data_IF_016230608351
#
_entry.id   IF_016230608351
#
_cell.length_a   1.000
_cell.length_b   1.000
_cell.length_c   1.000
_cell.angle_alpha   90.00
_cell.angle_beta   90.00
_cell.angle_gamma   90.00
#
_symmetry.space_group_name_H-M   'P 1'
#
loop_
_entity.id
_entity.type
_entity.pdbx_description
1 polymer ?
#
# COMPACT_ATOMS: atom_id res chain seq x y z
N UNK A 1 12.26 -14.29 -9.51
CA UNK A 1 11.81 -13.11 -8.91
C UNK A 1 10.73 -13.22 -8.60
N UNK A 2 9.74 -13.40 -9.14
CA UNK A 2 8.43 -13.22 -8.62
C UNK A 2 7.50 -14.11 -7.93
N UNK A 3 8.57 -15.48 -7.70
CA UNK A 3 8.14 -16.44 -6.31
C UNK A 3 9.16 -16.13 -5.17
N UNK A 4 10.32 -15.06 -5.56
CA UNK A 4 10.64 -14.91 -4.19
C UNK A 4 10.13 -13.71 -3.67
N UNK A 5 9.24 -12.11 -4.58
CA UNK A 5 8.88 -11.19 -4.03
C UNK A 5 7.59 -11.67 -3.61
N UNK A 6 6.80 -12.76 -4.03
CA UNK A 6 5.70 -13.46 -3.42
C UNK A 6 5.70 -13.61 -2.25
N UNK A 7 6.91 -14.66 -1.98
CA UNK A 7 7.13 -15.01 -0.54
C UNK A 7 7.66 -13.58 0.59
N UNK A 8 8.27 -12.85 0.18
CA UNK A 8 9.01 -11.62 0.98
C UNK A 8 7.54 -11.33 0.98
N UNK A 9 6.63 -10.78 0.50
CA UNK A 9 5.06 -10.17 0.55
C UNK A 9 4.11 -10.81 1.69
N UNK A 10 4.57 -12.12 1.89
CA UNK A 10 3.56 -12.98 2.61
C UNK A 10 3.56 -12.28 3.86
N UNK A 11 4.49 -11.62 3.86
CA UNK A 11 4.15 -10.49 5.66
C UNK A 11 5.23 -9.68 5.61
N UNK A 12 4.35 -8.20 6.30
CA UNK A 12 5.10 -7.12 6.35
C UNK A 12 6.68 -7.13 6.77
N UNK A 13 6.84 -7.86 8.28
CA UNK A 13 7.79 -7.86 8.64
C UNK A 13 8.95 -8.26 7.96
N UNK A 14 8.58 -9.42 7.44
CA UNK A 14 10.05 -9.82 6.41
C UNK A 14 9.98 -8.73 5.24
N UNK A 15 8.73 -8.45 4.37
CA UNK A 15 9.23 -7.18 3.62
C UNK A 15 10.05 -6.04 4.09
N UNK A 16 9.74 -5.66 5.32
CA UNK A 16 10.73 -4.46 6.14
C UNK A 16 12.25 -5.26 6.36
N UNK A 17 12.00 -5.89 7.09
CA UNK A 17 13.20 -6.49 7.31
C UNK A 17 14.46 -6.81 6.01
N UNK A 18 13.85 -7.29 4.74
CA UNK A 18 14.32 -7.41 3.43
C UNK A 18 14.71 -5.62 2.99
N UNK A 19 13.89 -4.90 3.47
CA UNK A 19 14.05 -3.77 2.27
C UNK A 19 15.32 -2.74 3.87
N UNK A 20 15.31 -3.09 4.81
CA UNK A 20 16.71 -3.02 6.03
C UNK A 20 18.00 -3.65 5.12
N UNK A 21 17.73 -4.93 4.90
CA UNK A 21 19.21 -5.51 4.52
C UNK A 21 19.61 -5.06 3.13
N UNK A 22 18.74 -4.80 2.35
CA UNK A 22 19.12 -4.64 1.18
C UNK A 22 19.57 -3.34 1.06
N UNK A 23 19.10 -2.07 1.91
CA UNK A 23 19.93 -0.71 2.03
C UNK A 23 21.18 -0.91 2.63
N UNK A 24 21.54 -1.72 3.56
CA UNK A 24 22.71 -1.89 4.22
C UNK A 24 23.40 -2.82 3.53
N UNK A 25 22.75 -3.69 2.63
CA UNK A 25 24.25 -4.41 1.20
C UNK A 25 24.51 -3.86 0.68
N UNK A 26 23.68 -2.40 0.27
CA UNK A 26 23.60 -1.80 -1.14
C UNK A 26 24.61 -0.33 -0.45
N UNK A 27 24.49 -0.03 0.56
CA UNK A 27 25.16 0.92 1.37
C UNK A 27 26.93 0.53 1.68
N UNK A 28 26.99 -0.59 2.32
CA UNK A 28 28.53 -1.27 2.31
C UNK A 28 28.73 -1.49 1.40
N UNK A 29 28.35 -1.73 0.36
CA UNK A 29 28.91 -2.16 -1.18
C UNK A 29 29.57 -1.31 -1.69
N UNK A 30 28.86 0.40 -1.82
CA UNK A 30 29.19 1.80 -2.30
C UNK A 30 30.41 2.05 -1.04
N UNK A 31 30.50 1.78 0.16
CA UNK A 31 31.18 2.03 0.79
C UNK A 31 32.61 1.87 0.89
N UNK A 32 32.52 0.49 0.46
CA UNK A 32 33.80 -0.32 0.07
C UNK A 32 34.72 -0.48 -1.26
N UNK A 33 33.48 0.49 -2.37
CA UNK A 33 34.55 0.50 -3.79
C UNK A 33 35.50 1.25 -3.38
N UNK A 34 36.82 1.28 -4.22
CA UNK A 34 36.62 0.12 -5.13
C UNK A 34 37.45 -0.99 -5.00
N UNK A 35 37.85 -1.50 -3.75
CA UNK A 35 38.11 -2.87 -2.92
C UNK A 35 37.32 -3.68 -3.08
N UNK A 36 36.09 -3.84 -3.33
CA UNK A 36 35.03 -4.70 -3.67
C UNK A 36 35.04 -5.12 -4.97
N UNK A 37 35.52 -4.67 -6.39
CA UNK A 37 34.93 -4.65 -7.30
C UNK A 37 35.76 -5.94 -8.28
N UNK A 38 36.71 -6.41 -7.17
CA UNK A 38 37.23 -7.25 -7.48
C UNK A 38 36.85 -8.72 -7.21
N UNK A 39 36.21 -8.63 -6.07
CA UNK A 39 35.44 -9.62 -5.47
C UNK A 39 34.13 -10.31 -6.13
N UNK A 40 33.59 -9.74 -7.33
CA UNK A 40 32.90 -10.39 -7.96
C UNK A 40 31.11 -10.03 -7.65
N UNK A 41 31.26 -9.62 -6.52
CA UNK A 41 30.11 -9.28 -5.63
C UNK A 41 29.17 -8.46 -6.35
N UNK A 42 29.27 -7.08 -7.16
CA UNK A 42 28.01 -6.66 -7.90
C UNK A 42 27.39 -7.40 -8.76
N UNK A 43 26.92 -8.53 -8.88
CA UNK A 43 26.21 -9.73 -9.81
C UNK A 43 25.20 -9.59 -8.44
N UNK A 44 25.83 -10.06 -7.27
CA UNK A 44 24.78 -10.50 -6.02
C UNK A 44 24.19 -9.25 -5.54
N UNK A 45 24.73 -8.13 -5.27
CA UNK A 45 24.19 -7.07 -4.74
C UNK A 45 23.21 -6.06 -6.13
N UNK A 46 23.62 -5.95 -7.19
CA UNK A 46 22.12 -5.85 -8.39
C UNK A 46 20.88 -7.00 -8.36
N UNK A 47 21.23 -8.22 -8.02
CA UNK A 47 20.21 -9.35 -7.34
C UNK A 47 19.31 -8.44 -6.60
N UNK A 48 19.84 -8.19 -5.36
CA UNK A 48 19.06 -7.72 -4.13
C UNK A 48 18.21 -6.06 -4.54
N UNK A 49 19.16 -5.42 -5.33
CA UNK A 49 18.57 -4.04 -5.72
C UNK A 49 17.50 -4.63 -6.91
N UNK A 50 17.83 -5.64 -7.84
CA UNK A 50 16.44 -5.72 -8.87
C UNK A 50 14.94 -6.41 -7.97
N UNK A 51 15.47 -7.37 -7.07
CA UNK A 51 14.23 -8.02 -6.29
C UNK A 51 13.64 -6.86 -5.64
N UNK A 52 14.40 -5.74 -5.04
CA UNK A 52 13.89 -4.73 -4.14
C UNK A 52 12.80 -4.08 -5.16
N UNK A 53 13.33 -3.79 -6.29
CA UNK A 53 12.71 -3.09 -7.31
C UNK A 53 11.32 -3.74 -7.88
N UNK A 54 11.64 -5.00 -7.87
CA UNK A 54 10.47 -6.03 -8.31
C UNK A 54 9.21 -5.70 -7.10
N UNK A 55 9.35 -5.48 -5.89
CA UNK A 55 8.94 -5.87 -4.70
C UNK A 55 8.36 -4.56 -4.68
N UNK A 56 9.03 -3.05 -4.83
CA UNK A 56 8.55 -1.84 -5.28
C UNK A 56 7.89 -1.04 -5.95
N UNK A 57 7.75 -2.29 -7.25
CA UNK A 57 7.21 -1.74 -8.17
C UNK A 57 5.66 -2.59 -8.26
N UNK A 58 5.17 -3.25 -7.15
CA UNK A 58 3.93 -3.91 -7.05
C UNK A 58 3.37 -3.22 -5.72
N UNK A 59 3.88 -2.76 -4.73
CA UNK A 59 3.75 -1.87 -3.59
C UNK A 59 3.66 -0.41 -4.03
N UNK A 60 4.08 -0.37 -5.42
CA UNK A 60 4.43 1.22 -5.76
C UNK A 60 3.50 2.01 -4.95
N UNK A 61 4.16 2.89 -4.00
CA UNK A 61 3.83 3.72 -3.56
C UNK A 61 1.95 4.50 -3.29
N UNK A 62 1.40 3.67 -2.11
CA UNK A 62 0.05 4.30 -1.58
C UNK A 62 1.12 4.72 0.01
N UNK A 63 1.48 6.22 -0.37
CA UNK A 63 1.89 6.58 0.71
C UNK A 63 0.71 7.08 1.56
N UNK A 64 -0.10 6.23 1.98
CA UNK A 64 -1.22 6.74 2.76
C UNK A 64 -0.56 6.82 4.79
N UNK A 65 0.66 6.49 4.72
CA UNK A 65 1.06 6.66 5.80
C UNK A 65 1.56 8.35 6.50
N UNK A 66 1.11 9.25 4.65
CA UNK A 66 1.12 10.73 4.61
C UNK A 66 -0.31 11.10 4.88
N UNK A 67 -1.35 10.15 4.19
CA UNK A 67 -3.03 10.83 4.27
C UNK A 67 -3.48 10.47 5.88
N UNK A 68 -3.00 9.42 6.48
CA UNK A 68 -3.08 8.40 7.74
C UNK A 68 -2.62 9.69 8.62
N UNK A 69 -1.06 9.85 8.22
CA UNK A 69 -0.53 11.14 9.38
C UNK A 69 -1.40 12.46 9.58
N UNK A 70 -1.89 12.79 8.11
CA UNK A 70 -2.94 13.85 8.08
C UNK A 70 -4.11 13.85 9.08
N UNK A 71 -4.65 12.65 8.84
CA UNK A 71 -5.86 12.36 9.35
C UNK A 71 -5.63 12.21 11.18
N UNK A 72 -4.53 11.55 11.49
CA UNK A 72 -4.24 10.81 12.89
C UNK A 72 -4.10 12.79 13.34
N UNK A 73 -3.04 13.42 12.67
CA UNK A 73 -2.74 14.93 12.87
C UNK A 73 -4.23 16.01 13.03
N UNK A 74 -5.34 15.06 12.37
CA UNK A 74 -6.67 15.87 12.49
C UNK A 74 -7.84 15.10 13.57
N UNK A 75 -7.38 14.26 14.11
CA UNK A 75 -8.13 13.43 15.31
C UNK A 75 -7.35 13.77 16.37
N UNK A 76 -5.86 14.02 16.57
CA UNK A 76 -5.22 14.14 17.73
C UNK A 76 -5.45 15.98 17.67
N UNK A 77 -6.23 16.84 17.41
CA UNK A 77 -6.20 18.02 18.12
C UNK A 77 -6.30 18.37 19.29
N UNK A 78 -5.42 17.45 20.00
CA UNK A 78 -5.05 17.62 21.44
C UNK A 78 -4.15 16.32 21.99
N UNK A 79 -2.88 16.95 21.64
CA UNK A 79 -1.79 16.75 22.54
C UNK A 79 -0.28 16.85 21.52
N UNK A 80 0.47 17.45 21.88
CA UNK A 80 1.70 17.60 21.04
C UNK A 80 2.83 16.78 21.53
N UNK A 81 3.63 16.09 20.45
CA UNK A 81 4.31 15.59 21.17
C UNK A 81 5.35 15.70 19.48
N UNK A 82 6.48 16.49 19.70
CA UNK A 82 7.44 16.88 18.67
C UNK A 82 8.56 15.73 18.70
N UNK A 83 8.51 14.67 17.23
CA UNK A 83 9.92 14.12 17.32
C UNK A 83 9.69 13.82 15.87
N UNK A 84 10.27 14.49 14.82
CA UNK A 84 10.96 14.22 13.70
C UNK A 84 12.21 13.76 13.23
N UNK A 85 13.20 12.77 13.89
CA UNK A 85 14.96 12.45 13.31
C UNK A 85 14.18 11.45 12.01
N UNK A 86 14.01 12.34 10.93
CA UNK A 86 13.72 11.75 9.14
C UNK A 86 15.40 11.18 9.12
N UNK A 87 15.28 10.06 9.29
CA UNK A 87 16.42 9.34 8.82
C UNK A 87 16.07 9.33 7.65
N UNK A 88 16.95 10.57 6.35
CA UNK A 88 16.86 10.79 4.99
C UNK A 88 18.06 9.80 4.62
N UNK A 89 18.27 9.11 4.85
CA UNK A 89 18.70 7.86 3.64
C UNK A 89 18.43 8.37 2.10
N UNK A 90 19.87 8.86 1.72
CA UNK A 90 19.64 9.21 0.07
C UNK A 90 19.75 8.11 -0.40
N UNK A 91 18.23 7.69 -1.15
CA UNK A 91 17.54 6.54 -1.66
C UNK A 91 18.34 6.65 -3.34
N UNK A 92 19.74 5.67 -3.71
CA UNK A 92 19.98 5.77 -4.82
C UNK A 92 19.46 4.89 -5.51
N UNK A 93 18.39 5.52 -6.52
CA UNK A 93 17.67 4.55 -7.80
C UNK A 93 18.46 4.04 -8.54
N UNK A 94 18.97 2.60 -8.45
CA UNK A 94 19.61 1.96 -9.65
C UNK A 94 18.42 1.98 -10.26
N UNK A 95 18.25 2.72 -11.41
CA UNK A 95 17.31 2.44 -12.70
C UNK A 95 17.36 1.12 -13.39
N UNK A 96 16.68 0.14 -12.90
CA UNK A 96 16.47 -1.17 -13.37
C UNK A 96 15.19 -0.74 -14.41
N UNK A 97 15.12 -0.99 -15.55
CA UNK A 97 13.45 -1.38 -16.52
C UNK A 97 12.96 -2.26 -15.74
N UNK A 98 12.66 -1.98 -14.82
CA UNK A 98 11.58 -3.62 -14.12
C UNK A 98 9.85 -3.34 -15.00
N UNK A 99 9.60 -4.53 -15.60
CA UNK A 99 8.81 -4.82 -16.22
C UNK A 99 7.56 -4.80 -15.47
N UNK A 100 6.79 -3.53 -15.26
CA UNK A 100 5.31 -3.21 -14.53
C UNK A 100 4.50 -4.21 -15.14
N UNK A 101 3.86 -4.94 -14.21
CA UNK A 101 2.76 -6.50 -14.37
C UNK A 101 1.80 -6.19 -13.34
N UNK A 102 1.58 -5.08 -12.98
CA UNK A 102 0.46 -4.52 -11.22
C UNK A 102 -0.92 -5.15 -12.52
N UNK A 103 -1.63 -5.40 -11.96
CA UNK A 103 -3.11 -5.29 -12.62
C UNK A 103 -3.90 -4.28 -12.81
N UNK A 104 -4.03 -3.91 -14.09
CA UNK A 104 -4.78 -2.49 -13.86
C UNK A 104 -6.19 -2.71 -13.51
N UNK A 105 -6.13 -1.95 -12.26
CA UNK A 105 -7.54 -1.84 -10.97
C UNK A 105 -8.16 -0.69 -11.71
N UNK A 106 -9.79 -1.18 -11.69
CA UNK A 106 -10.77 -0.08 -11.72
C UNK A 106 -12.16 -0.43 -11.10
N UNK A 107 -11.58 0.23 -9.93
CA UNK A 107 -13.07 0.11 -9.41
C UNK A 107 -14.34 -0.08 -9.24
N UNK A 108 -14.58 0.68 -10.75
CA UNK A 108 -16.20 0.14 -11.17
C UNK A 108 -16.18 -0.54 -11.61
N UNK A 109 -15.60 -1.38 -11.96
CA UNK A 109 -15.28 -2.80 -12.58
C UNK A 109 -15.28 -4.00 -11.27
N UNK A 110 -15.25 -3.85 -10.34
CA UNK A 110 -15.16 -4.52 -9.31
C UNK A 110 -16.67 -5.57 -9.00
N UNK A 111 -16.17 -7.01 -9.26
CA UNK A 111 -16.91 -7.73 -8.81
C UNK A 111 -16.17 -9.13 -7.72
N UNK A 112 -16.79 -9.25 -6.73
CA UNK A 112 -15.99 -9.80 -5.70
C UNK A 112 -16.06 -11.33 -6.08
N UNK A 113 -16.75 -11.76 -6.43
CA UNK A 113 -17.53 -13.13 -7.27
C UNK A 113 -16.40 -13.59 -8.01
N UNK A 114 -15.89 -12.84 -9.15
CA UNK A 114 -14.78 -12.54 -10.41
C UNK A 114 -13.32 -12.87 -9.66
N UNK A 115 -13.18 -11.95 -8.79
CA UNK A 115 -12.01 -11.84 -8.09
C UNK A 115 -11.75 -12.83 -7.02
N UNK A 116 -12.61 -12.77 -6.52
CA UNK A 116 -12.33 -14.68 -5.70
C UNK A 116 -11.62 -15.69 -6.39
N UNK A 117 -12.87 -15.98 -7.39
CA UNK A 117 -11.94 -17.23 -8.59
C UNK A 117 -10.91 -16.97 -8.86
N UNK A 118 -10.68 -15.64 -9.82
CA UNK A 118 -9.20 -15.03 -9.89
C UNK A 118 -8.45 -15.60 -8.80
N UNK A 119 -8.27 -15.25 -8.08
CA UNK A 119 -7.45 -15.11 -6.28
C UNK A 119 -7.50 -16.91 -6.31
N UNK A 120 -8.64 -17.83 -6.49
CA UNK A 120 -7.56 -18.87 -6.03
C UNK A 120 -7.49 -19.89 -7.21
N UNK A 121 -7.25 -19.26 -8.05
CA UNK A 121 -6.11 -19.73 -9.43
C UNK A 121 -4.98 -19.01 -9.66
N UNK A 122 -4.64 -18.10 -8.59
CA UNK A 122 -3.79 -17.02 -8.86
C UNK A 122 -2.02 -17.80 -8.50
N UNK A 123 -1.38 -17.84 -9.14
CA UNK A 123 0.35 -18.45 -9.34
C UNK A 123 0.83 -17.60 -7.85
N UNK A 124 0.61 -16.44 -7.47
CA UNK A 124 1.41 -15.53 -6.67
C UNK A 124 0.59 -14.89 -6.14
N UNK A 125 -0.16 -15.34 -5.00
CA UNK A 125 -1.25 -14.93 -3.96
C UNK A 125 -0.90 -13.83 -3.39
N UNK A 126 -0.13 -13.73 -2.55
CA UNK A 126 0.48 -12.88 -2.12
C UNK A 126 0.54 -11.37 -2.84
N UNK A 127 1.66 -11.27 -4.06
CA UNK A 127 1.32 -10.08 -4.73
C UNK A 127 0.34 -9.90 -5.24
N UNK A 128 -0.78 -10.89 -5.80
CA UNK A 128 -2.36 -9.91 -5.97
C UNK A 128 -2.96 -9.71 -4.85
N UNK A 129 -2.46 -10.25 -3.82
CA UNK A 129 -3.21 -9.65 -2.00
C UNK A 129 -1.98 -7.91 -2.33
N UNK A 130 -0.91 -7.54 -2.67
CA UNK A 130 -0.21 -6.62 -2.64
C UNK A 130 -1.02 -5.46 -3.35
N UNK A 131 -1.00 -5.62 -4.45
CA UNK A 131 -1.48 -5.37 -5.38
C UNK A 131 -2.64 -4.62 -5.19
N UNK A 132 -3.85 -5.21 -5.09
CA UNK A 132 -5.14 -4.73 -4.47
C UNK A 132 -4.91 -4.06 -3.37
N UNK A 133 -4.36 -4.54 -2.42
CA UNK A 133 -4.12 -3.77 -1.31
C UNK A 133 -4.01 -2.45 -1.82
N UNK A 134 -2.28 -2.20 -2.60
CA UNK A 134 -2.03 -0.92 -3.02
C UNK A 134 -2.84 0.08 -3.34
N UNK A 135 -3.99 -0.98 -4.79
CA UNK A 135 -4.97 0.13 -5.26
C UNK A 135 -5.76 0.68 -4.44
N UNK A 136 -6.27 -0.02 -3.36
CA UNK A 136 -7.77 0.28 -2.18
C UNK A 136 -7.05 1.41 -1.98
N UNK A 137 -5.78 1.50 -1.20
CA UNK A 137 -4.93 2.43 -0.46
C UNK A 137 -5.03 3.60 -1.14
N UNK A 138 -4.06 3.88 -2.45
CA UNK A 138 -4.46 5.00 -3.75
C UNK A 138 -5.60 5.55 -3.29
N UNK A 139 -6.81 4.19 -4.02
CA UNK A 139 -8.22 5.12 -4.04
C UNK A 139 -8.94 6.19 -3.21
N UNK A 140 -8.47 5.46 -1.83
CA UNK A 140 -9.12 5.55 -1.01
C UNK A 140 -8.33 7.37 -0.29
N UNK A 141 -6.78 7.32 -0.64
CA UNK A 141 -6.37 8.82 -0.44
C UNK A 141 -6.85 9.74 -1.48
N UNK A 142 -6.94 9.14 -2.91
CA UNK A 142 -7.93 10.14 -3.46
C UNK A 142 -9.52 10.63 -3.22
N UNK A 143 -10.24 9.94 -2.75
CA UNK A 143 -12.00 9.90 -2.45
C UNK A 143 -11.66 10.83 -1.11
N UNK A 144 -10.91 11.03 -0.18
CA UNK A 144 -10.17 11.48 1.02
C UNK A 144 -10.14 12.74 0.72
N UNK A 145 -9.26 13.09 -0.59
CA UNK A 145 -8.70 14.58 -0.68
C UNK A 145 -9.83 14.96 -1.18
N UNK A 146 -11.29 14.60 -1.97
CA UNK A 146 -12.42 14.90 -2.23
C UNK A 146 -13.88 15.16 -0.97
N UNK A 147 -13.50 14.30 -0.33
CA UNK A 147 -14.26 14.14 0.81
C UNK A 147 -13.22 13.82 2.28
N UNK A 148 -13.47 15.12 2.97
CA UNK A 148 -12.76 14.39 4.77
C UNK A 148 -13.18 13.87 5.15
N UNK A 149 -14.72 13.76 5.83
CA UNK A 149 -15.74 12.96 6.34
C UNK A 149 -15.53 11.25 6.36
N UNK A 150 -14.77 10.94 4.99
CA UNK A 150 -14.50 9.57 4.78
C UNK A 150 -13.03 8.91 5.87
N UNK A 151 -13.01 9.41 6.54
CA UNK A 151 -12.19 9.12 7.67
C UNK A 151 -12.41 7.56 8.23
N UNK A 152 -13.36 7.27 8.73
CA UNK A 152 -13.79 5.97 9.02
C UNK A 152 -13.16 4.96 8.06
N UNK A 153 -13.59 5.08 6.65
CA UNK A 153 -12.55 4.01 5.94
C UNK A 153 -11.24 3.65 6.00
N UNK A 154 -10.59 4.78 6.49
CA UNK A 154 -8.95 4.21 6.87
C UNK A 154 -8.64 3.45 7.54
N UNK A 155 -9.43 3.98 8.74
CA UNK A 155 -9.23 3.42 10.17
C UNK A 155 -10.19 1.58 9.97
N UNK A 156 -10.87 1.53 9.07
CA UNK A 156 -11.00 0.44 8.50
C UNK A 156 -10.25 -0.88 7.84
N UNK A 157 -10.14 0.08 6.94
CA UNK A 157 -8.77 -0.39 6.63
C UNK A 157 -7.50 -1.13 6.93
N UNK A 158 -7.04 -0.06 7.63
CA UNK A 158 -6.21 -0.09 9.09
C UNK A 158 -6.13 -1.31 9.68
N UNK A 159 -6.95 -1.75 10.05
CA UNK A 159 -7.65 -2.67 10.40
C UNK A 159 -7.71 -4.04 10.07
N UNK A 160 -7.99 -4.51 9.37
CA UNK A 160 -8.40 -5.67 7.93
C UNK A 160 -6.48 -5.84 7.64
N UNK A 161 -5.78 -4.70 7.71
CA UNK A 161 -4.10 -5.10 7.15
C UNK A 161 -3.67 -5.82 8.53
N UNK A 162 -3.97 -4.83 9.79
CA UNK A 162 -3.53 -5.26 10.80
C UNK A 162 -3.76 -6.66 11.21
N UNK A 163 -5.09 -7.02 11.17
CA UNK A 163 -4.96 -8.11 11.50
C UNK A 163 -4.68 -9.40 10.45
N UNK A 164 -4.02 -9.08 9.66
CA UNK A 164 -3.83 -10.00 8.88
C UNK A 164 -2.17 -10.02 9.08
N UNK A 165 -1.17 -8.55 9.43
CA UNK A 165 -0.28 -8.98 9.61
C UNK A 165 0.38 -9.59 11.05
N UNK A 166 -0.89 -9.17 12.07
CA UNK A 166 -0.68 -10.24 13.28
C UNK A 166 -0.67 -11.68 13.08
N UNK A 167 -1.09 -12.76 11.94
CA UNK A 167 -1.35 -13.30 11.27
C UNK A 167 -2.83 -14.33 12.05
N UNK A 168 -4.03 -13.19 12.45
CA UNK A 168 -4.89 -13.64 13.22
C UNK A 168 -6.00 -13.52 11.76
N UNK A 169 -5.31 -13.70 10.39
CA UNK A 169 -6.27 -13.82 9.75
C UNK A 169 -5.73 -14.62 8.39
N UNK A 170 -6.21 -15.26 7.66
CA UNK A 170 -5.87 -16.32 6.59
C UNK A 170 -5.64 -15.26 5.54
N UNK A 171 -4.82 -16.18 4.32
CA UNK A 171 -4.32 -15.13 3.39
C UNK A 171 -5.82 -15.49 2.13
N UNK A 172 -6.88 -15.96 2.56
CA UNK A 172 -7.55 -16.41 1.77
C UNK A 172 -8.56 -15.26 2.39
N UNK A 173 -8.96 -15.13 3.56
CA UNK A 173 -9.91 -14.64 4.41
C UNK A 173 -9.65 -13.23 4.17
N UNK A 174 -8.70 -12.98 4.16
CA UNK A 174 -7.89 -11.18 3.77
C UNK A 174 -8.40 -10.60 2.59
N UNK A 175 -8.06 -11.44 1.53
CA UNK A 175 -8.12 -11.23 0.46
C UNK A 175 -10.24 -11.10 0.12
N UNK A 176 -11.19 -11.57 1.15
CA UNK A 176 -11.94 -12.07 0.73
C UNK A 176 -12.65 -10.12 1.99
N UNK A 177 -11.95 -10.18 3.01
CA UNK A 177 -11.48 -9.02 3.76
C UNK A 177 -11.74 -7.55 2.50
N UNK A 178 -10.63 -7.90 1.63
CA UNK A 178 -9.98 -6.60 0.90
C UNK A 178 -11.23 -6.59 -0.12
N UNK A 179 -11.36 -7.43 -0.78
CA UNK A 179 -12.56 -6.99 -2.16
C UNK A 179 -14.06 -6.94 -1.78
N UNK A 180 -14.68 -7.55 -0.52
CA UNK A 180 -15.26 -6.64 0.37
C UNK A 180 -15.54 -5.00 0.56
N UNK A 181 -13.94 -4.86 0.86
CA UNK A 181 -13.79 -3.68 1.21
C UNK A 181 -13.93 -2.93 0.08
N UNK A 182 -13.43 -3.61 -0.90
CA UNK A 182 -13.43 -2.86 -2.46
C UNK A 182 -15.02 -2.20 -3.15
N UNK A 183 -16.11 -3.45 -2.78
CA UNK A 183 -17.17 -2.84 -3.34
C UNK A 183 -17.78 -2.12 -2.14
N UNK A 184 -17.54 -2.26 -0.60
CA UNK A 184 -18.14 -0.83 -0.29
C UNK A 184 -17.37 0.76 -0.61
N UNK A 185 -16.34 0.86 -0.77
CA UNK A 185 -15.63 1.60 -1.17
C UNK A 185 -15.76 2.47 -2.87
N UNK A 186 -16.35 1.00 -3.83
CA UNK A 186 -17.19 1.45 -4.75
C UNK A 186 -18.57 2.12 -4.50
N UNK A 187 -19.03 1.13 -3.53
CA UNK A 187 -20.65 2.36 -3.48
C UNK A 187 -20.57 3.82 -2.76
N UNK A 188 -19.76 3.97 -1.82
CA UNK A 188 -19.07 5.24 -1.23
C UNK A 188 -18.67 5.94 -2.39
N UNK A 189 -17.72 5.53 -3.40
CA UNK A 189 -17.59 6.83 -4.57
C UNK A 189 -18.88 6.41 -5.47
N UNK A 190 -19.61 5.87 -5.55
CA UNK A 190 -20.75 6.74 -6.41
C UNK A 190 -21.88 7.05 -6.14
N UNK A 191 -21.64 7.99 -4.37
CA UNK A 191 -22.53 8.14 -3.73
C UNK A 191 -23.07 9.35 -3.89
N UNK A 192 -22.18 9.93 -4.58
CA UNK A 192 -22.65 11.65 -4.98
C UNK A 192 -23.39 11.71 -6.26
N UNK A 193 -23.23 10.79 -7.17
CA UNK A 193 -23.89 10.18 -8.14
C UNK A 193 -25.44 10.07 -7.78
N UNK A 194 -25.73 9.13 -6.94
CA UNK A 194 -27.00 8.70 -6.47
C UNK A 194 -27.58 9.74 -5.99
N UNK A 195 -27.14 10.75 -4.86
CA UNK A 195 -27.90 11.78 -4.15
C UNK A 195 -27.95 12.66 -5.19
N UNK A 196 -27.53 12.81 -6.50
CA UNK A 196 -27.57 13.74 -7.59
C UNK A 196 -26.94 15.03 -6.81
N UNK A 197 -25.29 14.82 -5.69
CA UNK A 197 -24.56 16.40 -5.63
C UNK A 197 -23.25 15.78 -6.46
N UNK A 198 -23.01 16.99 -6.51
CA UNK A 198 -21.22 16.97 -6.75
C UNK A 198 -20.40 16.25 -5.46
N UNK A 199 -19.10 16.06 -5.48
CA UNK A 199 -18.28 15.32 -4.65
C UNK A 199 -18.24 16.47 -3.47
N UNK A 200 -17.70 18.48 -3.57
CA UNK A 200 -18.06 18.96 -3.13
C UNK A 200 -19.38 19.35 -1.89
N UNK A 201 -20.68 19.33 -2.74
CA UNK A 201 -21.76 19.25 -2.50
C UNK A 201 -21.88 18.07 -1.14
N UNK A 202 -21.27 16.79 -1.47
CA UNK A 202 -21.70 15.61 -0.26
C UNK A 202 -20.92 16.11 0.48
N UNK A 203 -19.34 16.29 0.29
CA UNK A 203 -18.63 17.29 1.28
C UNK A 203 -19.27 17.83 2.74
N UNK A 204 -20.01 18.68 2.12
CA UNK A 204 -20.77 20.04 2.83
C UNK A 204 -21.52 19.40 3.40
N UNK A 205 -23.08 18.52 3.12
CA UNK A 205 -23.91 17.75 3.20
C UNK A 205 -23.59 17.15 4.50
N UNK A 206 -22.16 16.07 4.25
CA UNK A 206 -21.61 15.03 5.42
C UNK A 206 -21.34 16.49 6.51
N UNK A 207 -20.94 17.18 6.60
CA UNK A 207 -20.01 18.13 7.46
C UNK A 207 -21.29 18.44 8.04
N UNK A 208 -22.35 19.19 7.24
CA UNK A 208 -23.38 19.43 8.24
C UNK A 208 -24.45 18.79 9.29
N UNK A 209 -24.19 17.81 8.42
CA UNK A 209 -25.15 16.45 9.22
C UNK A 209 -24.62 16.26 10.30
N UNK A 210 -22.82 15.89 10.05
CA UNK A 210 -22.70 15.48 11.61
C UNK A 210 -22.55 16.67 12.67
N UNK A 211 -22.47 18.04 12.26
CA UNK A 211 -22.66 19.03 13.29
C UNK A 211 -24.08 18.90 14.14
N UNK A 212 -25.11 18.81 13.22
CA UNK A 212 -26.33 18.42 13.60
C UNK A 212 -26.91 17.16 14.75
N UNK A 213 -25.53 16.23 14.67
CA UNK A 213 -26.07 15.02 15.48
C UNK A 213 -25.33 15.13 16.76
#
# INVERSE_FOLDING_TARGET
>A
FNGFADTLLANDEQRKSFNVYENTISSLYEACKPEVLGRKLGRVVSAFQYLRGVMDSIVEQADIDSAVQRIEALLDASVVVDNAEAFSAKEFEAQYKIVQRGKAWDLSKVNVVKLREEFKQAPFKNIQIADLQAFLQRKLAEMLAQNRTRGDFIQRLQKVIGAYNSGATSTENYYDELTAFAQELKEEAERHIREGLTEDELELFDLLKKESL
#
